data_IF_644587416113
#
_entry.id   IF_644587416113
#
_cell.length_a   1.000
_cell.length_b   1.000
_cell.length_c   1.000
_cell.angle_alpha   90.00
_cell.angle_beta   90.00
_cell.angle_gamma   90.00
#
_symmetry.space_group_name_H-M   'P 1'
#
loop_
_entity.id
_entity.type
_entity.pdbx_description
1 polymer ?
#
# COMPACT_ATOMS: atom_id res chain seq x y z
N UNK A 1 18.27 -0.86 -17.17
CA UNK A 1 18.90 -0.42 -15.94
C UNK A 1 19.59 -1.46 -15.30
N UNK A 2 21.23 -0.57 -15.51
CA UNK A 2 22.38 -1.69 -15.09
C UNK A 2 22.80 -1.83 -13.40
N UNK A 3 22.61 -2.72 -13.30
CA UNK A 3 22.51 -3.32 -11.65
C UNK A 3 24.21 -3.30 -11.13
N UNK A 4 24.08 -2.04 -10.45
CA UNK A 4 25.63 -1.91 -9.83
C UNK A 4 25.33 -1.44 -8.50
N UNK A 5 23.86 -0.71 -7.76
CA UNK A 5 23.42 -0.23 -6.86
C UNK A 5 22.92 -1.21 -5.77
N UNK A 6 22.46 -2.40 -6.06
CA UNK A 6 21.98 -3.08 -4.95
C UNK A 6 22.11 -2.81 -3.58
N UNK A 7 23.68 -2.79 -3.75
CA UNK A 7 24.28 -3.15 -1.95
C UNK A 7 23.62 -2.19 -0.93
N UNK A 8 22.62 -1.35 -1.26
CA UNK A 8 22.04 -0.42 -0.39
C UNK A 8 20.85 -0.88 -0.46
N UNK A 9 20.04 -1.44 -1.34
CA UNK A 9 19.12 -2.03 -1.35
C UNK A 9 18.46 -3.32 0.01
N UNK A 10 20.01 -3.64 0.60
CA UNK A 10 20.04 -4.47 1.78
C UNK A 10 19.03 -3.85 2.96
N UNK A 11 18.61 -2.65 2.95
CA UNK A 11 17.71 -2.39 3.81
C UNK A 11 16.22 -2.64 4.06
N UNK A 12 15.47 -2.68 3.05
CA UNK A 12 14.29 -3.73 2.88
C UNK A 12 14.24 -5.35 3.27
N UNK A 13 13.76 -5.47 4.23
CA UNK A 13 13.93 -7.02 4.92
C UNK A 13 13.16 -7.89 3.30
N UNK A 14 12.12 -7.21 3.01
CA UNK A 14 11.48 -8.11 2.03
C UNK A 14 12.48 -8.41 0.49
N UNK A 15 13.30 -7.41 -0.08
CA UNK A 15 14.64 -7.85 -0.80
C UNK A 15 15.17 -8.66 -0.59
N UNK A 16 15.73 -8.39 1.13
CA UNK A 16 16.51 -9.56 1.56
C UNK A 16 16.59 -11.13 1.92
N UNK A 17 15.39 -11.32 1.60
CA UNK A 17 14.73 -12.08 2.39
C UNK A 17 14.06 -12.57 0.74
N UNK A 18 13.65 -11.95 -0.61
CA UNK A 18 13.46 -11.93 -1.67
C UNK A 18 14.28 -12.82 -2.27
N UNK A 19 15.79 -11.99 -2.27
CA UNK A 19 17.11 -12.08 -3.01
C UNK A 19 17.64 -13.57 -2.69
N UNK A 20 17.28 -13.64 -1.30
CA UNK A 20 18.20 -14.85 -0.64
C UNK A 20 17.84 -16.12 -1.42
N UNK A 21 16.85 -16.25 -1.92
CA UNK A 21 15.85 -16.96 -2.90
C UNK A 21 16.09 -17.45 -4.05
N UNK A 22 16.64 -16.94 -4.69
CA UNK A 22 16.73 -16.32 -6.22
C UNK A 22 17.77 -16.78 -6.62
N UNK A 23 18.23 -17.77 -7.70
CA UNK A 23 18.97 -18.52 -8.59
C UNK A 23 19.74 -17.43 -9.03
N UNK A 24 21.07 -17.61 -9.71
CA UNK A 24 21.81 -16.41 -10.44
C UNK A 24 21.69 -16.97 -11.98
N UNK A 25 21.37 -16.03 -12.54
CA UNK A 25 21.41 -16.58 -14.39
C UNK A 25 22.99 -16.74 -14.46
N UNK A 26 22.69 -16.99 -15.96
CA UNK A 26 24.77 -17.23 -16.67
C UNK A 26 25.39 -15.95 -16.23
N UNK A 27 24.94 -14.64 -16.32
CA UNK A 27 25.60 -13.55 -16.38
C UNK A 27 25.86 -13.20 -14.81
N UNK A 28 25.81 -13.85 -13.68
CA UNK A 28 25.32 -13.86 -12.21
C UNK A 28 24.29 -13.06 -11.77
N UNK A 29 23.64 -12.78 -12.76
CA UNK A 29 22.10 -11.45 -11.99
C UNK A 29 20.82 -12.44 -11.23
N UNK A 30 20.36 -11.93 -10.39
CA UNK A 30 19.81 -12.26 -9.58
C UNK A 30 18.51 -11.48 -10.19
N UNK A 31 17.41 -12.40 -10.75
CA UNK A 31 16.08 -10.68 -11.21
C UNK A 31 15.04 -11.94 -10.32
N UNK A 32 14.11 -10.64 -9.38
CA UNK A 32 13.15 -10.58 -9.02
C UNK A 32 11.62 -10.06 -9.71
N UNK A 33 10.69 -10.88 -9.98
CA UNK A 33 9.45 -10.52 -10.58
C UNK A 33 8.25 -9.86 -10.07
N UNK A 34 8.17 -8.55 -9.51
CA UNK A 34 7.13 -8.17 -8.87
C UNK A 34 5.89 -8.05 -9.87
N UNK A 35 4.91 -8.79 -9.80
CA UNK A 35 3.44 -8.78 -10.46
C UNK A 35 2.81 -7.88 -9.67
N UNK A 36 1.95 -7.03 -10.49
CA UNK A 36 0.63 -5.61 -9.59
C UNK A 36 1.62 -4.89 -9.14
N UNK A 37 2.74 -4.58 -9.39
CA UNK A 37 3.29 -3.29 -8.90
C UNK A 37 3.54 -2.85 -10.37
N UNK A 38 2.95 -1.35 -10.12
CA UNK A 38 3.31 -0.43 -11.57
C UNK A 38 4.85 0.31 -11.20
N UNK A 39 5.43 0.78 -12.21
CA UNK A 39 6.70 1.44 -12.35
C UNK A 39 6.64 2.02 -11.35
N UNK A 40 5.76 3.38 -11.57
CA UNK A 40 5.57 4.34 -10.51
C UNK A 40 5.31 3.98 -8.84
N UNK A 41 4.56 3.32 -8.70
CA UNK A 41 4.85 2.82 -7.49
C UNK A 41 5.99 2.25 -6.94
N UNK A 42 6.65 1.10 -7.75
CA UNK A 42 7.77 0.76 -7.62
C UNK A 42 9.20 2.14 -7.56
N UNK A 43 9.34 3.18 -7.97
CA UNK A 43 9.96 4.22 -8.36
C UNK A 43 9.76 4.83 -6.78
N UNK A 44 8.36 5.02 -6.08
CA UNK A 44 8.22 5.67 -4.76
C UNK A 44 8.91 5.26 -3.74
N UNK A 45 8.63 3.93 -3.86
CA UNK A 45 9.20 2.27 -2.90
C UNK A 45 10.69 2.63 -2.71
N UNK A 46 11.07 3.04 -3.90
CA UNK A 46 12.85 3.06 -4.18
C UNK A 46 13.30 4.03 -3.61
N UNK A 47 13.09 5.28 -3.82
CA UNK A 47 12.98 6.55 -3.47
C UNK A 47 12.88 7.21 -1.89
N UNK A 48 11.57 6.29 -1.57
CA UNK A 48 11.37 6.42 0.50
C UNK A 48 12.72 5.24 1.07
N UNK A 49 13.01 4.32 0.62
CA UNK A 49 13.79 3.40 1.08
C UNK A 49 15.51 3.77 0.99
N UNK A 50 15.79 4.48 0.53
CA UNK A 50 16.96 5.68 -0.28
C UNK A 50 16.87 7.11 0.84
N UNK A 51 16.05 7.62 1.09
CA UNK A 51 15.77 8.86 1.82
C UNK A 51 15.37 8.74 2.61
N UNK A 52 14.38 7.64 3.19
CA UNK A 52 13.40 7.73 4.55
C UNK A 52 12.00 8.50 4.35
N UNK A 53 12.20 9.62 3.30
CA UNK A 53 10.97 10.16 3.48
C UNK A 53 10.06 9.92 1.86
N UNK A 54 8.77 10.34 1.88
CA UNK A 54 7.60 10.28 1.04
C UNK A 54 7.05 10.88 0.89
N UNK A 55 6.71 12.04 -0.40
CA UNK A 55 6.17 13.30 -0.39
C UNK A 55 4.90 12.77 -1.09
N UNK A 56 3.91 13.13 -0.44
CA UNK A 56 2.66 12.79 -1.17
C UNK A 56 1.36 13.17 -1.68
N UNK A 57 2.17 14.55 -1.47
CA UNK A 57 1.37 16.01 -1.93
C UNK A 57 0.69 16.35 -3.71
N UNK A 58 2.16 15.39 -4.08
CA UNK A 58 1.94 15.43 -5.50
C UNK A 58 1.14 14.49 -6.37
N UNK A 59 1.04 13.37 -5.43
CA UNK A 59 -0.12 12.26 -5.76
C UNK A 59 -1.79 12.35 -5.85
N UNK A 60 -1.87 11.66 -6.88
CA UNK A 60 -3.96 11.77 -6.72
C UNK A 60 -4.39 10.82 -5.48
N UNK A 61 -4.89 11.01 -5.11
CA UNK A 61 -5.62 9.96 -3.63
C UNK A 61 -5.38 8.67 -4.46
N UNK A 62 -6.05 8.09 -5.31
CA UNK A 62 -5.96 7.07 -5.44
C UNK A 62 -5.01 6.17 -6.22
N UNK A 63 -3.46 6.70 -6.46
CA UNK A 63 -2.53 6.51 -6.85
C UNK A 63 -1.88 6.41 -4.73
N UNK A 64 -2.50 7.09 -4.10
CA UNK A 64 -1.67 7.10 -2.38
C UNK A 64 -2.20 5.75 -1.82
N UNK A 65 -3.68 5.57 -2.11
CA UNK A 65 -4.53 4.21 -1.43
C UNK A 65 -3.52 3.09 -2.19
N UNK A 66 -3.12 3.34 -3.41
CA UNK A 66 -2.48 1.80 -3.86
C UNK A 66 -0.88 1.38 -3.16
N UNK A 67 -0.52 3.25 -3.14
CA UNK A 67 0.51 2.87 -2.78
C UNK A 67 1.12 2.27 -1.49
N UNK A 68 -0.44 2.69 -0.44
CA UNK A 68 -0.19 1.78 0.85
C UNK A 68 -0.21 -0.08 0.76
N UNK A 69 -1.30 -0.24 -0.64
CA UNK A 69 -1.26 -1.86 -0.76
C UNK A 69 0.03 -2.23 -1.41
N UNK A 70 0.90 -1.28 -2.04
CA UNK A 70 2.52 -1.56 -2.45
C UNK A 70 3.33 -1.92 -1.38
N UNK A 71 3.10 -0.75 -0.06
CA UNK A 71 3.59 -0.81 0.60
C UNK A 71 3.87 -1.86 1.81
N UNK A 72 2.42 -2.11 2.09
CA UNK A 72 2.51 -3.40 2.80
C UNK A 72 3.37 -4.74 1.93
N UNK A 73 2.96 -4.78 0.65
CA UNK A 73 3.91 -5.70 0.22
C UNK A 73 5.35 -6.02 0.20
N UNK A 74 6.40 -4.96 0.46
CA UNK A 74 7.31 -4.19 0.83
C UNK A 74 7.64 -4.51 2.33
N UNK A 75 6.66 -4.61 3.25
CA UNK A 75 6.33 -4.68 4.33
C UNK A 75 7.47 -3.49 4.84
N UNK A 76 6.83 -2.57 4.67
CA UNK A 76 7.31 -0.88 5.25
C UNK A 76 6.00 -0.05 5.89
N UNK A 77 6.45 -0.94 7.15
CA UNK A 77 5.22 -0.59 8.30
C UNK A 77 4.95 1.14 8.90
N UNK A 78 6.48 1.41 8.80
CA UNK A 78 6.18 3.09 8.81
C UNK A 78 6.00 3.98 8.11
N UNK A 79 6.06 3.69 6.76
CA UNK A 79 5.08 4.37 5.51
C UNK A 79 3.58 4.11 5.55
N UNK A 80 3.93 2.61 5.51
CA UNK A 80 1.58 2.36 5.81
C UNK A 80 1.41 3.12 6.77
N UNK A 81 1.81 3.11 8.00
CA UNK A 81 1.34 3.77 8.74
C UNK A 81 1.01 5.38 8.69
N UNK A 82 2.24 6.41 8.31
CA UNK A 82 2.01 7.80 7.71
C UNK A 82 0.94 7.76 6.61
N UNK A 83 1.02 7.32 5.42
CA UNK A 83 0.11 6.82 4.47
C UNK A 83 -1.50 6.86 4.85
N UNK A 84 -1.54 5.74 5.89
CA UNK A 84 -2.96 5.50 5.98
C UNK A 84 -3.60 6.96 7.12
N UNK A 85 -2.91 7.15 8.15
CA UNK A 85 -2.67 8.60 8.74
C UNK A 85 -3.29 9.41 7.97
N UNK A 86 -2.72 9.85 6.98
CA UNK A 86 -2.75 10.59 5.69
C UNK A 86 -3.95 10.80 4.97
N UNK A 87 -4.24 9.67 4.91
CA UNK A 87 -5.60 9.35 4.15
C UNK A 87 -6.95 9.28 4.68
N UNK A 88 -6.61 9.19 6.06
CA UNK A 88 -7.96 9.39 6.78
C UNK A 88 -7.99 10.86 7.60
N UNK A 89 -6.94 11.35 7.84
CA UNK A 89 -7.07 12.80 8.44
C UNK A 89 -7.24 13.69 7.00
N UNK A 90 -6.40 13.92 6.50
CA UNK A 90 -6.68 14.38 4.96
C UNK A 90 -7.75 14.20 4.16
N UNK A 91 -7.67 13.08 3.71
CA UNK A 91 -8.53 12.35 2.65
C UNK A 91 -9.70 11.79 2.67
N UNK A 92 -10.11 11.97 4.16
CA UNK A 92 -11.20 11.31 4.26
C UNK A 92 -12.21 11.31 3.48
N UNK A 93 -12.62 12.54 2.46
CA UNK A 93 -13.73 12.94 1.59
C UNK A 93 -14.12 11.78 0.54
N UNK A 94 -12.49 11.66 -0.04
CA UNK A 94 -12.64 10.68 -1.43
C UNK A 94 -12.69 9.01 -0.65
N UNK A 95 -11.98 8.96 0.37
CA UNK A 95 -12.36 7.09 1.41
C UNK A 95 -13.61 7.11 1.18
N UNK A 96 -14.51 8.34 1.51
CA UNK A 96 -15.94 7.54 1.61
C UNK A 96 -16.61 7.42 -0.06
N UNK A 97 -16.30 8.77 -0.76
CA UNK A 97 -16.28 8.68 -2.15
C UNK A 97 -16.39 6.98 -3.21
N UNK A 98 -15.38 6.56 -2.34
CA UNK A 98 -14.76 5.30 -2.82
C UNK A 98 -14.74 4.40 -1.81
N UNK A 99 -15.67 4.43 -0.86
CA UNK A 99 -15.76 2.97 -0.13
C UNK A 99 -15.35 2.02 -0.49
N UNK A 100 -16.13 1.57 -1.30
CA UNK A 100 -16.72 0.21 -1.53
C UNK A 100 -15.36 -0.52 -2.32
N UNK A 101 -14.46 0.31 -2.91
CA UNK A 101 -13.44 0.27 -3.63
C UNK A 101 -12.22 -0.21 -2.29
N UNK A 102 -12.36 0.96 -1.50
CA UNK A 102 -11.29 0.74 -0.54
C UNK A 102 -11.65 -0.37 0.51
N UNK A 103 -13.15 -0.59 0.62
CA UNK A 103 -13.01 -1.94 1.37
C UNK A 103 -13.05 -3.14 0.78
N UNK A 104 -13.61 -3.48 -0.24
CA UNK A 104 -13.03 -4.69 -1.47
C UNK A 104 -11.10 -4.83 -1.33
N UNK A 105 -10.52 -4.17 -1.02
CA UNK A 105 -8.96 -4.62 -1.38
C UNK A 105 -8.39 -4.40 -0.14
N UNK A 106 -9.39 -3.65 0.78
CA UNK A 106 -8.74 -3.87 2.30
C UNK A 106 -8.89 -5.22 2.87
N UNK A 107 -10.23 -5.91 2.41
CA UNK A 107 -10.87 -7.43 2.72
C UNK A 107 -9.97 -8.03 2.17
N UNK A 108 -9.49 -8.14 1.18
CA UNK A 108 -9.07 -9.11 0.07
C UNK A 108 -7.67 -8.96 0.68
N UNK A 109 -7.10 -8.27 0.95
CA UNK A 109 -5.73 -8.15 1.51
C UNK A 109 -5.28 -8.65 3.08
N UNK A 110 -4.91 -9.46 3.46
CA UNK A 110 -4.65 -10.21 4.93
C UNK A 110 -3.90 -8.36 5.44
N UNK A 111 -2.83 -8.49 5.18
CA UNK A 111 -2.10 -6.90 5.74
C UNK A 111 -3.06 -5.96 6.09
N UNK A 112 -3.86 -5.28 5.25
CA UNK A 112 -4.87 -4.25 5.61
C UNK A 112 -5.65 -3.94 7.25
N UNK A 113 -4.53 -3.66 8.26
CA UNK A 113 -5.28 -4.09 9.53
C UNK A 113 -5.45 -2.89 9.86
N UNK A 114 -5.09 -1.61 9.67
CA UNK A 114 -5.39 -0.43 10.41
C UNK A 114 -6.56 -0.01 9.60
N UNK A 115 -6.97 -0.12 8.04
CA UNK A 115 -8.86 0.36 7.12
C UNK A 115 -9.49 -1.23 7.79
N UNK A 116 -9.09 -2.44 8.44
CA UNK A 116 -9.50 -3.02 8.98
C UNK A 116 -10.21 -3.09 10.54
N UNK A 117 -9.42 -1.67 10.98
CA UNK A 117 -10.56 -1.24 12.46
C UNK A 117 -11.84 -0.92 12.42
N UNK A 118 -12.45 -1.17 13.10
CA UNK A 118 -13.91 -1.09 13.88
C UNK A 118 -14.11 0.54 13.67
N UNK A 119 -12.38 1.70 14.50
CA UNK A 119 -12.68 2.76 14.72
C UNK A 119 -12.85 3.55 13.06
N UNK A 120 -11.53 3.23 11.89
CA UNK A 120 -11.50 3.03 10.59
C UNK A 120 -12.50 3.77 10.16
N UNK A 121 -13.41 1.97 10.29
CA UNK A 121 -14.46 2.21 9.09
C UNK A 121 -15.43 2.87 9.95
N UNK A 122 -15.90 3.07 10.96
CA UNK A 122 -16.64 3.93 12.00
C UNK A 122 -16.05 5.42 11.64
N UNK A 123 -15.20 5.52 11.42
CA UNK A 123 -15.29 7.15 11.27
C UNK A 123 -15.48 7.42 9.49
N UNK A 124 -15.26 6.78 8.86
CA UNK A 124 -15.37 6.70 7.03
C UNK A 124 -17.11 6.57 7.22
N UNK A 125 -17.82 5.61 8.14
CA UNK A 125 -19.16 5.45 7.91
C UNK A 125 -19.97 6.43 8.96
N UNK A 126 -19.65 6.86 9.89
CA UNK A 126 -20.07 7.81 10.84
C UNK A 126 -20.97 8.69 10.17
N UNK A 127 -20.56 9.50 8.64
CA UNK A 127 -21.19 10.58 7.85
C UNK A 127 -21.65 10.19 7.02
N UNK A 128 -23.27 10.69 6.76
CA UNK A 128 -24.11 10.35 6.34
C UNK A 128 -24.39 10.43 4.29
N UNK A 129 -22.73 10.59 3.80
CA UNK A 129 -22.72 11.07 2.35
C UNK A 129 -21.88 9.42 1.55
N UNK A 130 -22.36 8.65 2.12
CA UNK A 130 -22.04 7.17 1.66
C UNK A 130 -22.75 6.98 0.56
N UNK A 131 -22.14 6.61 -0.95
CA UNK A 131 -22.30 6.35 -1.96
C UNK A 131 -23.02 4.74 -1.93
N UNK A 132 -22.81 4.20 -1.04
CA UNK A 132 -23.16 2.84 -0.94
C UNK A 132 -24.25 2.86 0.41
N UNK A 133 -25.09 1.80 -0.31
CA UNK A 133 -26.26 1.68 0.76
C UNK A 133 -26.12 1.09 2.27
N UNK A 134 -26.77 1.86 3.28
CA UNK A 134 -25.99 0.76 4.53
C UNK A 134 -26.23 -0.81 4.82
N UNK A 135 -27.99 -1.34 4.22
CA UNK A 135 -27.76 -2.77 3.72
C UNK A 135 -26.65 -3.50 2.65
N UNK A 136 -25.87 -2.47 2.17
CA UNK A 136 -24.81 -3.62 1.13
C UNK A 136 -23.79 -3.47 2.05
N UNK A 137 -23.57 -2.70 3.50
CA UNK A 137 -22.59 -2.52 4.21
C UNK A 137 -22.60 -3.69 5.12
N UNK A 138 -23.76 -3.85 5.58
CA UNK A 138 -24.06 -4.79 6.62
C UNK A 138 -24.01 -6.44 6.09
N UNK A 139 -24.41 -6.63 4.72
CA UNK A 139 -24.05 -8.07 4.00
C UNK A 139 -22.24 -8.32 3.99
N UNK A 140 -21.50 -7.21 3.96
CA UNK A 140 -19.70 -7.81 3.95
C UNK A 140 -19.39 -7.69 5.43
N UNK A 141 -20.09 -6.83 6.16
CA UNK A 141 -19.75 -7.12 7.69
C UNK A 141 -19.86 -8.03 8.20
N UNK A 142 -21.05 -9.09 8.20
CA UNK A 142 -21.79 -10.22 8.88
C UNK A 142 -20.85 -11.35 8.36
N UNK A 143 -20.39 -11.66 6.98
CA UNK A 143 -19.59 -12.62 6.97
C UNK A 143 -18.31 -13.05 7.80
#
# INVERSE_FOLDING_TARGET
MKLKHLEKLSISLYFHDKLANVIKDNNNIKTINLKNISIEHFEVILKYNYRGVCLLEDFETSFIFELTLVSHEFLLDELVKNIETYLIESQSSWLRLHFFHVYQKSFQNENFMNFKSENALVSIIKRDDLQMKEANIWKHVIE
#
